data_IF_218519335790
#
_entry.id   IF_218519335790
#
_cell.length_a   1.000
_cell.length_b   1.000
_cell.length_c   1.000
_cell.angle_alpha   90.00
_cell.angle_beta   90.00
_cell.angle_gamma   90.00
#
_symmetry.space_group_name_H-M   'P 1'
#
loop_
_entity.id
_entity.type
_entity.pdbx_description
1 polymer ?
#
# COMPACT_ATOMS: atom_id res chain seq x y z
N UNK A 1 21.07 6.28 1.30
CA UNK A 1 20.43 7.62 1.74
C UNK A 1 19.32 8.02 0.95
N UNK A 2 18.17 8.11 1.42
CA UNK A 2 16.70 8.29 1.14
C UNK A 2 16.56 9.36 -0.22
N UNK A 3 16.72 9.21 -1.14
CA UNK A 3 16.49 9.99 -2.75
C UNK A 3 15.11 11.10 -2.54
N UNK A 4 13.98 10.47 -2.01
CA UNK A 4 13.13 11.18 -2.19
C UNK A 4 12.09 11.82 -1.04
N UNK A 5 12.90 11.38 0.18
CA UNK A 5 12.74 11.99 1.20
C UNK A 5 12.20 13.15 1.86
N UNK A 6 12.70 14.16 1.52
CA UNK A 6 12.21 15.51 1.59
C UNK A 6 11.60 15.93 0.23
N UNK A 7 10.89 15.53 -0.35
CA UNK A 7 10.67 15.66 -1.44
C UNK A 7 9.71 14.86 -2.68
N UNK A 8 9.09 14.27 -2.13
CA UNK A 8 8.26 12.93 -2.86
C UNK A 8 7.50 13.43 -4.10
N UNK A 9 8.07 12.41 -5.34
CA UNK A 9 7.49 13.22 -6.58
C UNK A 9 6.33 12.97 -7.22
N UNK A 10 5.73 12.15 -6.14
CA UNK A 10 3.87 11.81 -6.49
C UNK A 10 3.05 12.89 -5.78
N UNK A 11 3.76 13.57 -4.99
CA UNK A 11 3.26 15.44 -4.49
C UNK A 11 3.05 16.06 -5.44
N UNK A 12 4.08 16.11 -6.62
CA UNK A 12 4.44 17.74 -7.42
C UNK A 12 3.55 17.25 -8.81
N UNK A 13 2.56 16.12 -8.81
CA UNK A 13 1.56 15.60 -9.78
C UNK A 13 2.22 14.57 -10.70
N UNK A 14 1.48 14.27 -11.49
CA UNK A 14 1.79 12.95 -12.35
C UNK A 14 1.21 11.58 -11.97
N UNK A 15 1.19 10.84 -12.51
CA UNK A 15 0.91 9.34 -12.12
C UNK A 15 1.71 8.54 -11.89
N UNK A 16 0.85 7.56 -10.66
CA UNK A 16 2.15 6.85 -10.10
C UNK A 16 1.01 5.25 -10.22
N UNK A 17 2.12 4.18 -10.15
CA UNK A 17 1.43 3.06 -9.96
C UNK A 17 2.29 2.38 -8.80
N UNK A 18 1.66 1.51 -8.47
CA UNK A 18 1.95 0.92 -7.02
C UNK A 18 1.52 -1.15 -7.85
N UNK A 19 1.95 -2.00 -6.86
CA UNK A 19 2.26 -3.30 -6.67
C UNK A 19 0.61 -3.33 -6.75
N UNK A 20 -0.18 -5.12 -6.82
CA UNK A 20 -1.32 -5.57 -6.31
C UNK A 20 -1.18 -6.34 -5.30
N UNK A 21 -2.03 -7.21 -5.58
CA UNK A 21 -1.71 -8.48 -4.34
C UNK A 21 -1.12 -9.07 -4.16
N UNK A 22 0.64 -8.76 -3.53
CA UNK A 22 1.58 -9.99 -3.00
C UNK A 22 1.55 -11.21 -3.14
N UNK A 23 0.94 -11.15 -1.85
CA UNK A 23 0.77 -12.66 -0.98
C UNK A 23 -0.16 -13.21 -2.08
N UNK A 24 -1.36 -12.96 -2.26
CA UNK A 24 -2.65 -13.37 -3.15
C UNK A 24 -1.49 -13.89 -4.22
N UNK A 25 -0.81 -13.24 -5.32
CA UNK A 25 -0.07 -13.34 -5.98
C UNK A 25 0.98 -14.84 -6.09
N UNK A 26 2.02 -15.04 -4.98
CA UNK A 26 2.94 -15.41 -4.72
C UNK A 26 2.13 -16.91 -4.04
N UNK A 27 0.79 -17.23 -3.35
CA UNK A 27 0.00 -17.96 -2.81
C UNK A 27 -0.18 -19.13 -4.20
N UNK A 28 -1.54 -18.11 -4.84
CA UNK A 28 -2.04 -18.66 -6.11
C UNK A 28 -1.74 -18.76 -6.90
N UNK A 29 -0.80 -18.02 -7.59
CA UNK A 29 -0.36 -18.12 -9.19
C UNK A 29 0.82 -18.20 -8.83
N UNK A 30 2.02 -18.62 -8.09
CA UNK A 30 3.32 -19.06 -7.58
C UNK A 30 3.64 -20.31 -7.02
N UNK A 31 2.41 -20.91 -6.46
CA UNK A 31 2.40 -21.97 -5.37
C UNK A 31 3.22 -21.52 -4.57
N UNK A 32 3.51 -20.62 -3.90
CA UNK A 32 4.44 -20.38 -2.61
C UNK A 32 3.88 -20.69 -1.58
N UNK A 33 4.85 -21.24 -0.61
CA UNK A 33 3.97 -21.53 0.65
C UNK A 33 4.55 -20.23 1.59
N UNK A 34 3.81 -19.32 2.02
CA UNK A 34 3.94 -18.14 2.90
C UNK A 34 3.46 -18.15 4.34
N UNK A 35 4.60 -19.03 5.46
CA UNK A 35 3.89 -18.87 6.55
C UNK A 35 3.23 -17.99 6.90
N UNK A 36 2.08 -18.12 7.57
CA UNK A 36 1.34 -16.38 8.13
C UNK A 36 1.30 -15.61 7.13
N UNK A 37 0.92 -15.96 5.85
CA UNK A 37 0.80 -14.74 4.87
C UNK A 37 2.03 -13.99 5.10
N UNK A 38 3.12 -13.57 5.65
CA UNK A 38 4.37 -13.08 5.69
C UNK A 38 5.51 -13.05 4.76
N UNK A 39 5.31 -12.36 3.69
CA UNK A 39 6.37 -11.94 2.35
C UNK A 39 7.45 -11.96 3.15
N UNK A 40 7.81 -10.87 4.02
CA UNK A 40 8.95 -11.14 4.38
C UNK A 40 10.04 -11.73 4.29
N UNK A 41 9.80 -13.06 4.73
CA UNK A 41 10.14 -14.30 4.80
C UNK A 41 11.21 -14.87 3.45
N UNK A 42 11.04 -14.77 2.64
CA UNK A 42 11.05 -14.63 1.41
C UNK A 42 12.71 -13.95 0.94
N UNK A 43 12.86 -12.52 1.83
CA UNK A 43 14.27 -11.62 2.16
C UNK A 43 15.48 -12.71 2.48
N UNK A 44 14.92 -13.97 3.31
CA UNK A 44 16.11 -14.41 3.69
C UNK A 44 17.03 -15.45 2.66
N UNK A 45 16.21 -15.81 1.76
CA UNK A 45 17.02 -16.60 0.33
C UNK A 45 16.97 -16.00 -0.77
N UNK A 46 17.88 -16.34 -1.30
CA UNK A 46 18.30 -15.96 -3.14
C UNK A 46 17.34 -16.48 -3.82
N UNK A 47 16.57 -17.29 -3.55
CA UNK A 47 15.23 -17.77 -4.38
C UNK A 47 14.30 -16.77 -4.13
N UNK A 48 14.12 -16.84 -2.48
CA UNK A 48 12.62 -15.89 -2.68
C UNK A 48 12.77 -14.73 -2.96
N UNK A 49 13.77 -13.93 -3.09
CA UNK A 49 14.51 -12.72 -2.97
C UNK A 49 14.51 -12.74 -4.74
N UNK A 50 14.29 -13.79 -5.69
CA UNK A 50 14.69 -13.62 -6.84
C UNK A 50 13.32 -13.87 -7.62
N UNK A 51 11.90 -14.60 -6.63
CA UNK A 51 10.74 -14.58 -6.79
C UNK A 51 10.34 -13.05 -6.49
N UNK A 52 10.43 -12.22 -5.45
CA UNK A 52 10.48 -11.42 -5.37
C UNK A 52 10.72 -9.72 -6.23
N UNK A 53 11.79 -9.96 -7.06
CA UNK A 53 12.44 -9.61 -8.21
C UNK A 53 11.21 -9.88 -9.16
N UNK A 54 11.12 -11.07 -9.93
CA UNK A 54 9.93 -11.06 -10.51
C UNK A 54 8.60 -10.85 -10.62
N UNK A 55 8.20 -10.52 -9.12
CA UNK A 55 7.22 -9.99 -8.81
C UNK A 55 6.61 -8.45 -8.93
N UNK A 56 7.93 -7.48 -8.62
CA UNK A 56 8.38 -6.18 -9.10
C UNK A 56 8.51 -5.71 -10.16
N UNK A 57 9.25 -6.31 -11.13
CA UNK A 57 9.54 -6.50 -12.53
C UNK A 57 8.96 -6.40 -13.44
N UNK A 58 7.26 -7.30 -13.17
CA UNK A 58 6.16 -7.21 -13.98
C UNK A 58 5.18 -6.02 -14.08
N UNK A 59 5.07 -5.54 -12.60
CA UNK A 59 4.68 -4.06 -12.53
C UNK A 59 5.21 -2.72 -13.05
N UNK A 60 6.97 -2.77 -12.72
CA UNK A 60 7.90 -1.62 -13.15
C UNK A 60 7.71 -1.70 -14.93
N UNK A 61 7.62 -3.03 -15.31
CA UNK A 61 7.68 -3.27 -16.79
C UNK A 61 5.91 -2.15 -17.52
N UNK A 62 5.09 -2.50 -16.46
CA UNK A 62 3.66 -1.96 -17.18
C UNK A 62 3.85 -0.28 -16.72
N UNK A 63 4.60 0.00 -15.64
CA UNK A 63 4.67 1.73 -15.62
C UNK A 63 5.52 2.38 -16.25
N UNK A 64 6.45 1.59 -16.81
CA UNK A 64 7.91 2.34 -17.81
C UNK A 64 7.13 1.92 -19.21
N UNK A 65 6.26 1.05 -19.36
CA UNK A 65 5.12 0.93 -20.72
C UNK A 65 4.30 2.55 -20.48
N UNK A 66 3.85 2.57 -19.71
CA UNK A 66 2.51 3.74 -19.80
C UNK A 66 3.34 5.02 -19.18
N UNK A 67 4.82 5.14 -19.06
CA UNK A 67 5.74 6.57 -18.62
C UNK A 67 5.27 6.92 -17.37
N UNK A 68 5.13 5.91 -16.34
CA UNK A 68 4.91 6.38 -14.76
C UNK A 68 5.92 6.01 -13.99
N UNK A 69 5.58 6.96 -12.85
CA UNK A 69 6.24 6.28 -11.89
C UNK A 69 5.98 5.75 -11.21
N UNK A 70 6.40 5.16 -10.11
CA UNK A 70 6.46 3.77 -9.39
C UNK A 70 6.33 4.10 -7.87
N UNK A 71 5.88 3.42 -7.04
CA UNK A 71 5.90 3.51 -5.22
C UNK A 71 5.93 2.13 -4.91
N UNK A 72 7.22 1.87 -4.34
CA UNK A 72 8.25 0.22 -4.01
C UNK A 72 7.36 0.44 -2.62
N UNK A 73 6.45 -0.73 -2.79
CA UNK A 73 6.21 -0.97 -1.33
C UNK A 73 7.05 -2.49 -0.64
N UNK A 74 7.71 -1.85 -0.03
CA UNK A 74 8.42 -3.47 1.09
C UNK A 74 7.27 -4.56 1.32
N UNK A 75 8.02 -5.71 1.00
CA UNK A 75 7.49 -7.17 1.37
C UNK A 75 6.69 -7.20 2.85
N UNK A 76 7.09 -6.27 3.91
CA UNK A 76 7.17 -6.16 5.22
C UNK A 76 5.76 -5.58 5.93
N UNK A 77 4.37 -5.91 5.14
CA UNK A 77 3.34 -5.46 5.80
C UNK A 77 3.39 -6.78 7.43
N UNK A 78 3.08 -7.82 7.33
CA UNK A 78 3.59 -8.57 8.54
C UNK A 78 5.23 -9.08 8.83
N UNK A 79 6.09 -7.76 9.23
CA UNK A 79 7.44 -8.06 9.50
C UNK A 79 7.07 -6.86 10.74
N UNK A 80 6.41 -7.31 11.85
CA UNK A 80 6.05 -6.86 13.23
C UNK A 80 6.08 -7.51 14.39
N UNK A 81 6.13 -7.04 15.48
CA UNK A 81 6.42 -7.68 16.26
C UNK A 81 5.10 -9.34 17.12
N UNK A 82 4.24 -9.16 16.66
CA UNK A 82 3.13 -10.26 16.93
C UNK A 82 3.19 -11.52 15.40
N UNK A 83 3.68 -11.35 14.68
CA UNK A 83 4.11 -11.98 13.79
C UNK A 83 5.44 -12.70 13.65
N UNK A 84 6.42 -11.65 14.19
CA UNK A 84 7.38 -12.23 14.32
C UNK A 84 8.01 -13.34 15.30
N UNK A 85 6.95 -13.34 16.26
CA UNK A 85 6.97 -14.05 17.41
C UNK A 85 6.87 -15.75 16.72
N UNK A 86 5.75 -15.15 16.17
CA UNK A 86 4.80 -16.85 15.37
C UNK A 86 6.18 -17.26 13.95
N UNK A 87 6.55 -16.58 13.97
CA UNK A 87 7.61 -16.57 13.31
C UNK A 87 9.17 -17.09 13.22
N UNK A 88 9.30 -16.85 14.43
CA UNK A 88 10.76 -17.02 15.24
C UNK A 88 11.72 -16.09 14.91
N UNK A 89 10.98 -14.76 15.07
CA UNK A 89 11.82 -13.63 15.17
C UNK A 89 11.90 -13.07 16.45
N UNK A 90 12.82 -11.88 16.69
CA UNK A 90 12.95 -11.70 17.89
C UNK A 90 13.59 -9.82 17.04
N UNK A 91 12.94 -8.84 17.75
CA UNK A 91 13.13 -7.46 17.45
C UNK A 91 14.40 -7.28 16.83
N UNK A 92 15.62 -8.10 17.01
CA UNK A 92 17.08 -7.59 16.40
C UNK A 92 16.76 -8.16 15.02
N UNK A 93 16.17 -9.34 15.00
CA UNK A 93 16.29 -9.88 13.47
C UNK A 93 15.05 -9.22 12.80
N UNK A 94 13.86 -8.71 13.55
CA UNK A 94 12.80 -7.72 13.05
C UNK A 94 13.47 -6.48 12.54
N UNK A 95 14.62 -5.73 13.21
CA UNK A 95 14.85 -5.07 12.75
C UNK A 95 15.89 -5.22 11.08
N UNK A 96 16.60 -6.17 11.21
CA UNK A 96 17.08 -6.51 10.30
C UNK A 96 17.00 -6.78 9.05
N UNK A 97 15.88 -7.52 9.22
CA UNK A 97 14.78 -7.87 8.16
C UNK A 97 13.90 -7.01 7.87
N UNK A 98 13.49 -5.92 8.43
CA UNK A 98 13.18 -4.70 7.62
C UNK A 98 13.95 -3.90 7.01
N UNK A 99 15.20 -3.91 7.44
CA UNK A 99 16.18 -2.98 6.96
C UNK A 99 16.90 -3.52 5.56
N UNK A 100 16.64 -4.93 5.57
CA UNK A 100 16.98 -6.16 4.44
C UNK A 100 16.25 -5.52 3.10
N UNK A 101 14.60 -5.51 3.82
CA UNK A 101 13.60 -5.50 2.84
C UNK A 101 14.04 -3.64 1.97
N UNK A 102 14.22 -2.83 2.68
CA UNK A 102 14.23 -1.93 2.04
C UNK A 102 15.58 -1.54 1.40
N UNK A 103 16.65 -2.22 1.45
CA UNK A 103 17.61 -2.39 0.65
C UNK A 103 17.61 -3.40 -0.63
N UNK A 104 17.12 -4.17 -0.45
CA UNK A 104 16.03 -4.79 -1.51
C UNK A 104 15.69 -4.04 -2.99
N UNK A 105 14.61 -3.20 -2.04
CA UNK A 105 14.03 -1.94 -2.79
C UNK A 105 14.96 -1.19 -3.55
N UNK A 106 15.87 -0.94 -2.81
CA UNK A 106 17.19 -0.30 -3.78
C UNK A 106 17.91 -0.52 -4.85
N UNK A 107 18.19 -2.00 -4.69
CA UNK A 107 18.67 -2.81 -6.09
C UNK A 107 17.48 -2.33 -7.05
N UNK A 108 16.46 -2.91 -7.24
CA UNK A 108 14.87 -2.40 -7.74
C UNK A 108 15.27 -1.13 -8.39
N UNK A 109 14.87 0.07 -7.90
CA UNK A 109 15.44 1.25 -7.67
C UNK A 109 16.48 1.37 -8.95
N UNK A 110 17.66 1.59 -8.79
CA UNK A 110 19.00 1.61 -9.18
C UNK A 110 19.10 0.91 -10.88
N UNK A 111 18.61 -0.35 -11.14
CA UNK A 111 17.87 -1.16 -12.60
C UNK A 111 16.74 -0.56 -13.06
N UNK A 112 15.92 0.25 -12.52
CA UNK A 112 14.40 0.71 -13.38
C UNK A 112 14.38 2.31 -13.05
N UNK A 113 14.85 2.95 -12.49
CA UNK A 113 14.64 4.53 -12.07
C UNK A 113 15.24 5.44 -13.50
N UNK A 114 14.64 6.36 -14.11
CA UNK A 114 15.39 6.88 -15.23
C UNK A 114 14.45 8.19 -14.56
N UNK A 115 15.85 9.22 -15.41
CA UNK A 115 14.85 10.62 -15.45
C UNK A 115 13.63 10.99 -15.70
N UNK A 116 12.70 9.92 -15.97
CA UNK A 116 11.34 10.57 -16.16
C UNK A 116 10.52 9.14 -15.77
N UNK A 117 10.90 8.45 -14.94
CA UNK A 117 10.08 7.69 -14.00
C UNK A 117 10.64 6.81 -12.51
N UNK A 118 10.41 7.68 -11.75
CA UNK A 118 11.09 8.20 -10.40
C UNK A 118 10.32 6.78 -9.41
N UNK A 119 11.36 6.35 -8.85
CA UNK A 119 10.79 5.35 -8.13
C UNK A 119 11.04 5.34 -6.21
N UNK A 120 10.00 5.54 -5.97
CA UNK A 120 9.95 6.39 -4.22
C UNK A 120 10.00 4.55 -3.91
N UNK A 121 10.76 4.84 -3.11
CA UNK A 121 10.61 3.63 -1.78
C UNK A 121 10.25 3.74 -0.66
N UNK A 122 8.85 2.83 -0.29
CA UNK A 122 8.00 3.05 0.57
C UNK A 122 8.36 1.87 1.19
N UNK A 123 8.34 1.76 2.69
CA UNK A 123 8.03 0.95 3.83
C UNK A 123 6.71 0.38 4.21
N UNK A 124 6.16 -0.61 3.93
CA UNK A 124 4.97 -0.96 3.83
C UNK A 124 4.77 -1.72 5.17
N UNK A 125 3.65 -0.89 5.96
CA UNK A 125 3.15 -1.57 7.56
C UNK A 125 1.99 -1.98 7.49
N UNK A 126 1.74 -2.76 8.25
CA UNK A 126 0.30 -3.52 8.13
C UNK A 126 -0.29 -2.80 9.60
N UNK A 127 -1.15 -3.63 10.07
CA UNK A 127 -1.67 -3.29 10.97
C UNK A 127 -1.41 -4.06 12.24
N UNK A 128 -1.51 -4.33 13.40
CA UNK A 128 -0.99 -5.04 14.45
C UNK A 128 -2.08 -6.63 14.47
N UNK A 129 -3.30 -5.99 14.24
CA UNK A 129 -4.40 -7.48 13.92
C UNK A 129 -3.75 -7.92 12.48
N UNK A 130 -5.28 -8.84 12.30
CA UNK A 130 -5.39 -8.82 10.95
C UNK A 130 -6.39 -7.69 10.27
N UNK A 131 -6.26 -7.48 9.42
CA UNK A 131 -6.52 -6.43 8.76
C UNK A 131 -8.44 -5.98 8.88
N UNK A 132 -8.74 -7.20 8.91
CA UNK A 132 -10.10 -7.18 8.96
C UNK A 132 -11.35 -7.32 10.12
N UNK A 133 -10.25 -7.36 11.59
CA UNK A 133 -11.00 -7.30 12.82
C UNK A 133 -10.16 -5.61 13.29
N UNK A 134 -10.62 -5.20 14.24
CA UNK A 134 -10.73 -4.44 14.75
C UNK A 134 -9.56 -4.11 15.83
N UNK A 135 -8.53 -3.54 15.40
CA UNK A 135 -7.89 -3.39 16.82
C UNK A 135 -8.30 -2.63 17.98
N UNK A 136 -7.50 -2.89 19.30
CA UNK A 136 -8.25 -2.41 20.39
C UNK A 136 -7.12 -2.04 20.96
N UNK A 137 -5.95 -1.00 19.78
CA UNK A 137 -4.75 -0.05 20.76
C UNK A 137 -5.50 1.83 20.51
N UNK A 138 -4.94 2.45 21.80
CA UNK A 138 -5.03 3.49 21.93
C UNK A 138 -4.05 4.32 20.75
N UNK A 139 -3.97 5.41 20.54
CA UNK A 139 -3.02 6.07 19.83
C UNK A 139 -1.38 5.90 20.27
N UNK A 140 -1.11 6.24 21.61
CA UNK A 140 0.19 5.97 22.20
C UNK A 140 0.59 4.57 22.11
N UNK A 141 -0.01 3.56 22.19
CA UNK A 141 0.43 1.78 22.06
C UNK A 141 0.50 2.22 21.11
N UNK A 142 -0.09 2.32 20.02
CA UNK A 142 0.13 2.04 18.45
C UNK A 142 1.11 2.73 18.04
N UNK A 143 1.78 3.79 18.77
CA UNK A 143 2.71 4.28 18.36
C UNK A 143 3.75 4.00 18.86
N UNK A 144 4.21 3.57 20.11
CA UNK A 144 5.28 2.44 20.86
C UNK A 144 5.17 1.22 19.73
N UNK A 145 4.50 0.73 19.46
CA UNK A 145 4.21 -0.94 18.82
C UNK A 145 5.29 -0.46 17.24
N UNK A 146 4.55 0.68 16.64
CA UNK A 146 5.12 0.63 14.99
C UNK A 146 5.96 1.32 15.14
N UNK A 147 6.62 1.68 16.19
CA UNK A 147 7.99 2.59 16.31
C UNK A 147 9.05 2.19 15.70
N UNK A 148 9.76 1.07 16.20
CA UNK A 148 10.46 0.39 15.91
C UNK A 148 11.00 -0.18 14.54
N UNK A 149 9.74 -0.45 13.98
CA UNK A 149 9.59 -0.60 12.05
C UNK A 149 9.91 0.38 11.52
N UNK A 150 9.56 1.53 11.62
CA UNK A 150 9.79 3.11 11.22
C UNK A 150 10.83 3.27 11.18
N UNK A 151 11.43 2.87 12.56
CA UNK A 151 13.03 3.59 12.68
C UNK A 151 13.42 2.55 11.65
N UNK A 152 13.51 1.00 11.90
CA UNK A 152 14.39 0.45 10.73
C UNK A 152 14.26 0.84 9.29
N UNK A 153 12.80 1.30 9.17
CA UNK A 153 13.04 1.61 7.57
C UNK A 153 13.71 3.38 7.36
N UNK A 154 13.92 4.22 8.40
CA UNK A 154 14.31 5.45 8.44
C UNK A 154 15.63 5.05 8.03
N UNK A 155 16.51 4.30 8.82
CA UNK A 155 17.84 4.15 8.77
C UNK A 155 18.23 3.70 7.15
N UNK A 156 17.52 2.40 7.21
CA UNK A 156 17.81 1.88 5.95
C UNK A 156 17.53 2.62 4.97
N UNK A 157 17.07 4.15 4.98
CA UNK A 157 16.98 4.89 3.49
C UNK A 157 15.49 5.08 2.68
N UNK A 158 13.78 4.45 3.73
CA UNK A 158 13.42 4.86 3.23
C UNK A 158 12.57 6.15 2.55
N UNK A 159 12.23 6.27 1.57
CA UNK A 159 12.17 7.78 1.18
C UNK A 159 10.56 8.28 1.79
N UNK A 160 9.46 7.20 2.10
CA UNK A 160 8.13 7.27 2.82
C UNK A 160 8.20 6.15 3.35
N UNK A 161 7.03 6.15 4.30
CA UNK A 161 6.43 5.01 4.98
C UNK A 161 4.57 4.75 4.57
N UNK A 162 3.78 4.08 4.70
CA UNK A 162 2.83 3.68 4.47
C UNK A 162 2.20 2.60 4.80
N UNK A 163 1.00 2.95 5.97
CA UNK A 163 0.21 2.30 7.07
C UNK A 163 -0.72 1.66 5.97
N UNK A 164 -0.85 0.58 5.77
CA UNK A 164 -2.09 -0.38 4.81
C UNK A 164 -2.90 -0.89 5.32
N UNK A 165 -4.33 -1.00 4.90
CA UNK A 165 -5.35 -1.68 5.38
C UNK A 165 -5.59 -1.62 7.01
N UNK A 166 -5.35 -0.23 7.25
CA UNK A 166 -5.88 0.30 8.99
C UNK A 166 -7.10 0.22 8.97
N UNK A 167 -7.94 -0.03 10.02
CA UNK A 167 -9.63 -0.35 10.38
C UNK A 167 -9.41 -0.03 11.33
N UNK A 168 -8.53 1.01 12.19
CA UNK A 168 -8.49 1.87 13.61
C UNK A 168 -7.90 3.01 12.87
N UNK A 169 -8.64 4.40 13.68
CA UNK A 169 -8.03 5.82 13.69
C UNK A 169 -7.14 6.37 14.77
N UNK A 170 -7.19 5.47 15.75
CA UNK A 170 -6.03 5.43 17.10
C UNK A 170 -4.79 4.64 16.35
N UNK A 171 -4.75 4.07 15.40
CA UNK A 171 -3.80 3.23 15.10
C UNK A 171 -2.80 3.93 13.86
N UNK A 172 -3.93 4.82 12.78
CA UNK A 172 -3.43 5.45 11.79
C UNK A 172 -3.00 7.15 13.08
N UNK A 173 -3.28 7.54 14.21
CA UNK A 173 -2.82 8.42 14.66
C UNK A 173 -1.28 8.00 15.42
N UNK A 174 -1.58 6.82 15.39
CA UNK A 174 0.32 6.30 16.48
C UNK A 174 0.76 6.20 15.24
N UNK A 175 0.66 5.59 13.99
CA UNK A 175 1.87 5.55 13.14
C UNK A 175 2.09 6.96 12.42
N UNK A 176 1.36 7.82 12.44
CA UNK A 176 1.82 9.42 11.86
C UNK A 176 2.61 9.99 12.62
N UNK A 177 2.58 9.60 14.24
CA UNK A 177 3.47 10.37 15.09
C UNK A 177 4.26 9.59 15.38
N UNK A 178 4.81 8.27 15.00
CA UNK A 178 6.06 7.46 15.02
C UNK A 178 6.75 8.21 14.13
N UNK A 179 5.92 7.91 13.04
CA UNK A 179 7.01 8.68 11.45
C UNK A 179 7.51 10.09 11.16
N UNK A 180 6.91 10.98 12.19
CA UNK A 180 7.16 12.48 12.76
C UNK A 180 8.30 12.30 13.72
N UNK A 181 8.16 11.58 14.75
CA UNK A 181 9.62 11.19 15.43
C UNK A 181 10.77 10.62 14.55
N UNK A 182 10.67 10.14 13.42
CA UNK A 182 11.74 9.43 12.70
C UNK A 182 11.89 10.23 11.42
N UNK A 183 11.18 11.82 11.80
CA UNK A 183 11.44 12.67 10.19
C UNK A 183 11.12 11.73 8.73
N UNK A 184 10.10 10.92 8.78
CA UNK A 184 9.50 10.43 7.55
C UNK A 184 8.50 10.68 7.01
N UNK A 185 8.52 10.79 5.68
CA UNK A 185 6.58 11.36 4.94
C UNK A 185 6.12 10.18 5.64
N UNK A 186 4.77 10.26 5.73
CA UNK A 186 4.08 9.06 6.16
C UNK A 186 2.69 9.29 5.30
N UNK A 187 2.28 7.99 4.59
CA UNK A 187 0.74 8.01 4.01
C UNK A 187 -0.01 7.12 5.00
N UNK A 188 -1.38 7.19 5.24
CA UNK A 188 -2.45 6.42 5.84
C UNK A 188 -3.14 5.90 4.57
N UNK A 189 -3.44 4.56 4.77
CA UNK A 189 -4.24 3.66 3.69
C UNK A 189 -5.56 2.99 4.58
N UNK A 190 -6.66 3.62 4.54
CA UNK A 190 -7.62 3.10 5.11
C UNK A 190 -8.41 1.86 4.11
N UNK A 191 -9.26 0.87 4.99
CA UNK A 191 -10.08 -0.45 4.51
C UNK A 191 -11.33 -0.37 5.06
N UNK A 192 -12.42 -0.14 4.19
CA UNK A 192 -14.13 -0.28 5.11
C UNK A 192 -14.51 -1.47 4.32
N UNK A 193 -15.83 -1.91 5.09
CA UNK A 193 -16.83 -3.18 3.96
C UNK A 193 -17.62 -2.61 3.58
N UNK A 194 -18.18 -3.44 2.86
CA UNK A 194 -19.14 -3.45 1.73
C UNK A 194 -19.90 -2.08 1.84
N UNK A 195 -20.32 -1.23 3.23
CA UNK A 195 -21.14 -0.58 3.54
C UNK A 195 -20.23 1.01 3.49
N UNK A 196 -19.37 0.66 3.06
CA UNK A 196 -18.19 2.27 3.13
C UNK A 196 -18.00 2.48 3.75
N UNK A 197 -17.85 1.45 5.74
CA UNK A 197 -17.54 2.28 6.65
C UNK A 197 -16.34 1.14 7.35
N UNK A 198 -15.54 2.04 7.76
CA UNK A 198 -14.23 0.91 8.83
C UNK A 198 -15.32 0.31 10.12
N UNK A 199 -14.22 -1.09 10.04
CA UNK A 199 -15.15 -1.78 10.66
C UNK A 199 -15.73 -1.46 11.79
N UNK A 200 -15.59 -0.31 12.46
CA UNK A 200 -16.17 -0.11 13.82
C UNK A 200 -17.42 0.90 14.06
N UNK A 201 -17.86 1.22 12.35
CA UNK A 201 -18.63 1.93 11.50
C UNK A 201 -18.33 3.86 11.29
N UNK A 202 -17.24 3.87 11.79
CA UNK A 202 -16.66 4.80 11.08
C UNK A 202 -16.51 5.01 9.86
N UNK A 203 -16.80 6.15 9.33
CA UNK A 203 -16.94 7.25 7.36
C UNK A 203 -15.65 6.96 7.33
N UNK A 204 -15.23 7.21 5.87
CA UNK A 204 -13.77 7.45 5.31
C UNK A 204 -13.34 8.86 6.05
N UNK A 205 -14.26 9.80 6.60
CA UNK A 205 -14.35 11.14 6.80
C UNK A 205 -14.15 11.64 8.04
N UNK A 206 -15.04 10.61 8.56
CA UNK A 206 -14.49 10.87 10.01
C UNK A 206 -13.16 10.70 10.25
N UNK A 207 -12.88 9.08 10.06
CA UNK A 207 -11.37 8.41 10.18
C UNK A 207 -10.25 9.93 9.65
N UNK A 208 -10.36 10.12 8.59
CA UNK A 208 -9.73 11.47 8.05
C UNK A 208 -9.45 12.62 8.74
N UNK A 209 -10.73 12.85 9.17
CA UNK A 209 -10.88 14.41 9.77
C UNK A 209 -10.08 14.21 11.45
N UNK A 210 -10.50 13.20 12.10
CA UNK A 210 -10.13 12.77 13.42
C UNK A 210 -8.24 12.46 13.30
N UNK A 211 -7.88 12.17 11.90
CA UNK A 211 -6.63 11.68 12.21
C UNK A 211 -5.79 13.45 11.91
N UNK A 212 -6.37 13.87 11.05
CA UNK A 212 -5.52 15.20 10.90
C UNK A 212 -5.60 16.23 11.64
N UNK A 213 -6.52 16.22 12.53
CA UNK A 213 -6.79 16.78 13.65
C UNK A 213 -5.66 16.53 14.83
N UNK A 214 -5.89 15.53 15.34
CA UNK A 214 -4.96 14.55 16.44
C UNK A 214 -3.55 14.25 16.04
N UNK A 215 -3.40 14.98 14.38
CA UNK A 215 -1.61 15.13 14.19
C UNK A 215 -1.39 16.24 13.64
N UNK A 216 -2.21 17.29 13.36
CA UNK A 216 -2.09 18.58 12.94
C UNK A 216 -1.55 18.27 11.59
N UNK A 217 -2.60 17.28 10.55
CA UNK A 217 -2.62 17.19 9.19
C UNK A 217 -0.53 16.57 9.05
N UNK A 218 0.13 16.40 10.10
CA UNK A 218 1.50 15.29 9.15
C UNK A 218 1.45 14.48 8.40
N UNK A 219 -0.11 13.83 8.32
CA UNK A 219 0.15 12.99 6.86
C UNK A 219 0.03 13.34 5.67
N UNK A 220 0.75 12.88 5.01
CA UNK A 220 1.00 13.32 3.43
C UNK A 220 -0.12 13.57 2.66
N UNK A 221 -1.08 12.57 2.72
CA UNK A 221 -2.01 12.24 1.96
C UNK A 221 -2.81 10.71 2.92
N UNK A 222 -3.60 10.42 2.73
CA UNK A 222 -4.92 8.99 2.70
C UNK A 222 -4.98 8.43 1.24
N UNK A 223 -4.84 7.18 1.62
CA UNK A 223 -5.09 5.90 0.65
C UNK A 223 -6.72 5.18 0.92
N UNK A 224 -7.28 4.29 -0.06
CA UNK A 224 -7.94 3.58 0.07
C UNK A 224 -7.69 2.51 -0.19
N UNK A 225 -7.69 1.12 0.79
CA UNK A 225 -6.81 0.22 -0.28
C UNK A 225 -7.52 -1.32 0.69
N UNK A 226 -7.36 -2.74 0.02
CA UNK A 226 -8.25 -3.67 0.38
C UNK A 226 -9.51 -3.47 0.24
N UNK A 227 -10.26 -2.91 -0.46
CA UNK A 227 -11.68 -2.94 -0.58
C UNK A 227 -12.12 -2.48 -2.33
N UNK A 228 -13.12 -3.04 -2.73
CA UNK A 228 -13.45 -2.71 -4.29
C UNK A 228 -13.66 -1.34 -4.38
N UNK A 229 -14.04 -0.81 -5.47
CA UNK A 229 -14.67 0.77 -5.68
C UNK A 229 -15.96 0.87 -5.01
N UNK A 230 -17.01 -0.52 -5.53
CA UNK A 230 -18.50 -0.61 -5.35
C UNK A 230 -18.38 -0.26 -3.74
N UNK A 231 -17.77 -1.04 -2.75
CA UNK A 231 -17.92 -0.25 -1.57
C UNK A 231 -17.88 1.00 -1.20
N UNK A 232 -17.22 1.83 -1.53
CA UNK A 232 -16.82 3.09 -0.98
C UNK A 232 -17.08 4.24 -2.12
N UNK A 233 -17.07 4.04 -3.21
CA UNK A 233 -17.34 5.19 -4.39
C UNK A 233 -18.76 6.13 -4.04
N UNK A 234 -19.54 5.47 -3.44
CA UNK A 234 -21.09 6.00 -2.76
C UNK A 234 -20.92 7.00 -2.06
N UNK A 235 -19.59 6.83 -0.98
CA UNK A 235 -19.16 7.66 0.40
C UNK A 235 -18.75 8.85 -0.23
N UNK A 236 -17.85 8.90 -2.03
CA UNK A 236 -16.87 10.13 -2.21
C UNK A 236 -17.63 11.12 -2.68
N UNK A 237 -17.49 12.33 -2.12
CA UNK A 237 -18.58 13.41 -2.45
C UNK A 237 -17.33 14.75 -3.03
N UNK A 238 -17.68 15.02 -4.44
CA UNK A 238 -16.37 15.77 -5.43
C UNK A 238 -16.29 16.86 -4.16
N UNK A 239 -15.66 18.05 -4.15
CA UNK A 239 -15.25 19.04 -3.94
C UNK A 239 -15.46 19.01 -2.31
N UNK A 240 -15.53 18.13 -1.61
CA UNK A 240 -15.70 17.68 -0.04
C UNK A 240 -13.90 18.42 0.64
N UNK A 241 -13.32 18.90 0.89
CA UNK A 241 -12.49 19.16 1.68
C UNK A 241 -11.65 18.23 1.98
N UNK A 242 -12.24 17.24 2.74
CA UNK A 242 -11.23 15.66 3.13
C UNK A 242 -11.40 15.18 2.48
N UNK A 243 -11.66 14.73 1.01
CA UNK A 243 -11.89 13.95 -0.51
C UNK A 243 -10.41 14.29 -1.02
N UNK A 244 -10.26 15.37 -1.07
CA UNK A 244 -8.78 16.15 -1.50
C UNK A 244 -7.36 15.50 -0.93
N UNK A 245 -8.25 14.89 0.37
CA UNK A 245 -6.48 14.20 0.90
C UNK A 245 -6.52 12.84 0.38
N UNK A 246 -7.46 12.50 -0.22
CA UNK A 246 -7.17 11.01 -0.28
C UNK A 246 -6.38 11.09 -2.08
N UNK A 247 -4.98 10.86 -2.17
CA UNK A 247 -4.17 10.61 -2.69
C UNK A 247 -3.83 9.60 -3.98
N UNK A 248 -4.79 8.04 -3.63
CA UNK A 248 -5.03 7.15 -4.16
C UNK A 248 -5.69 6.07 -3.78
N UNK A 249 -5.97 4.84 -4.68
CA UNK A 249 -6.45 3.43 -4.61
C UNK A 249 -5.47 2.56 -4.92
N UNK A 250 -5.90 1.34 -4.33
CA UNK A 250 -5.25 -0.22 -3.80
C UNK A 250 -6.09 -0.69 -3.96
N UNK A 251 -6.67 -1.11 -4.86
CA UNK A 251 -8.61 -1.85 -4.42
C UNK A 251 -7.93 -3.51 -4.66
N UNK A 252 -9.06 -3.90 -3.73
CA UNK A 252 -9.19 -5.38 -4.40
C UNK A 252 -9.63 -5.79 -5.67
N UNK A 253 -9.57 -7.42 -6.00
CA UNK A 253 -9.75 -7.63 -7.16
C UNK A 253 -11.67 -8.21 -6.70
N UNK A 254 -11.73 -8.43 -6.17
CA UNK A 254 -13.39 -9.53 -6.06
C UNK A 254 -14.16 -8.07 -5.21
N UNK A 255 -15.46 -7.65 -5.63
CA UNK A 255 -16.53 -7.24 -4.77
C UNK A 255 -17.35 -7.91 -3.80
N UNK A 256 -16.56 -9.17 -3.26
CA UNK A 256 -16.99 -9.48 -2.34
C UNK A 256 -16.48 -9.29 -0.92
N UNK A 257 -17.37 -9.02 0.62
CA UNK A 257 -17.45 -9.12 2.13
C UNK A 257 -15.89 -9.16 2.15
N UNK A 258 -15.24 -8.85 3.32
CA UNK A 258 -13.78 -9.35 3.84
C UNK A 258 -13.95 -10.52 4.58
N UNK A 259 -14.79 -10.87 5.36
CA UNK A 259 -15.81 -12.28 5.55
C UNK A 259 -15.26 -13.22 4.54
N UNK A 260 -16.15 -13.18 3.32
CA UNK A 260 -16.38 -13.89 2.28
C UNK A 260 -15.16 -14.39 1.42
N UNK A 261 -13.90 -13.62 1.44
CA UNK A 261 -12.40 -13.83 1.37
C UNK A 261 -11.58 -14.35 2.32
N UNK A 262 -11.76 -14.07 3.23
CA UNK A 262 -11.05 -14.66 4.62
C UNK A 262 -11.61 -16.57 4.61
N UNK A 263 -12.67 -16.80 4.28
CA UNK A 263 -13.19 -18.40 4.49
C UNK A 263 -12.90 -18.60 2.77
N UNK A 264 -12.50 -17.81 2.09
CA UNK A 264 -12.47 -18.79 0.46
C UNK A 264 -11.13 -19.46 0.18
N UNK A 265 -11.21 -20.85 0.01
CA UNK A 265 -10.28 -21.85 -0.45
C UNK A 265 -9.59 -21.22 -1.73
N UNK A 266 -10.18 -20.56 -2.71
CA UNK A 266 -10.29 -20.29 -3.73
C UNK A 266 -10.06 -18.92 -4.14
N UNK A 267 -9.05 -18.67 -4.83
CA UNK A 267 -8.65 -16.89 -5.05
C UNK A 267 -9.99 -16.14 -6.55
N UNK A 268 -10.47 -15.69 -5.67
CA UNK A 268 -11.62 -14.84 -6.83
C UNK A 268 -10.96 -13.37 -7.43
N UNK A 269 -10.66 -14.24 -8.62
CA UNK A 269 -9.82 -12.48 -9.45
C UNK A 269 -10.19 -11.44 -10.15
N UNK A 270 -11.28 -11.78 -9.89
CA UNK A 270 -12.54 -10.30 -10.27
C UNK A 270 -11.97 -10.43 -11.63
N UNK A 271 -12.66 -8.97 -12.63
CA UNK A 271 -12.36 -8.43 -13.61
C UNK A 271 -11.71 -7.00 -14.03
N UNK A 272 -10.53 -7.69 -14.29
CA UNK A 272 -9.22 -6.47 -15.00
C UNK A 272 -10.11 -5.08 -15.30
N UNK A 273 -11.13 -5.86 -16.04
CA UNK A 273 -11.22 -4.39 -17.46
C UNK A 273 -12.42 -3.75 -16.51
N UNK A 274 -13.03 -4.35 -15.97
CA UNK A 274 -14.05 -3.93 -14.84
C UNK A 274 -14.08 -2.66 -13.91
N UNK A 275 -12.26 -3.21 -13.52
CA UNK A 275 -11.65 -2.63 -12.46
C UNK A 275 -10.89 -0.96 -13.24
N UNK A 276 -10.25 -1.65 -14.25
CA UNK A 276 -9.76 -0.40 -14.77
C UNK A 276 -10.84 1.01 -15.25
N UNK A 277 -12.07 0.26 -15.38
CA UNK A 277 -12.99 1.36 -15.87
C UNK A 277 -13.67 2.06 -14.53
N UNK A 278 -13.52 1.41 -13.61
CA UNK A 278 -13.95 2.04 -12.07
C UNK A 278 -12.91 3.21 -11.89
N UNK A 279 -11.69 2.55 -12.26
CA UNK A 279 -10.28 3.37 -11.83
C UNK A 279 -10.73 4.93 -12.71
N UNK A 280 -11.15 4.55 -13.58
CA UNK A 280 -11.28 5.90 -14.59
C UNK A 280 -12.50 7.14 -13.93
N UNK A 281 -13.35 6.34 -13.45
CA UNK A 281 -14.71 7.22 -13.18
C UNK A 281 -14.33 7.50 -12.13
N UNK A 282 -13.10 6.93 -10.98
CA UNK A 282 -12.49 7.43 -9.97
C UNK A 282 -11.80 8.57 -10.15
N UNK A 283 -11.34 8.39 -10.85
CA UNK A 283 -10.08 9.69 -11.61
C UNK A 283 -10.73 10.67 -11.97
N UNK A 284 -11.92 10.53 -12.75
CA UNK A 284 -12.46 11.73 -13.09
C UNK A 284 -13.05 12.06 -12.55
N UNK A 285 -13.85 11.90 -11.71
CA UNK A 285 -14.41 12.25 -10.02
C UNK A 285 -13.49 13.06 -9.11
N UNK A 286 -12.17 12.59 -8.87
CA UNK A 286 -11.31 12.89 -8.18
C UNK A 286 -9.60 13.06 -8.75
N UNK A 287 -9.45 14.13 -9.26
CA UNK A 287 -8.39 14.45 -10.30
C UNK A 287 -6.72 14.31 -9.48
N UNK A 288 -6.65 14.39 -7.70
CA UNK A 288 -6.01 14.15 -6.77
C UNK A 288 -5.49 12.76 -6.76
N UNK A 289 -6.74 11.60 -6.66
CA UNK A 289 -6.21 9.86 -7.34
C UNK A 289 -5.04 10.27 -8.43
N UNK A 290 -3.92 9.94 -8.01
CA UNK A 290 -2.74 9.90 -8.45
C UNK A 290 -2.27 8.57 -8.75
N UNK A 291 -2.00 7.97 -7.35
CA UNK A 291 -1.54 6.90 -6.58
C UNK A 291 -2.53 5.24 -7.34
N UNK A 292 -2.20 4.85 -8.45
CA UNK A 292 -2.97 3.68 -9.01
C UNK A 292 -2.53 2.10 -8.71
N UNK A 293 -3.56 1.30 -8.23
CA UNK A 293 -2.80 -0.18 -8.13
C UNK A 293 -4.03 -0.94 -7.04
N UNK A 294 -3.34 -2.27 -6.98
CA UNK A 294 -4.00 -3.10 -6.50
C UNK A 294 -3.69 -3.74 -5.04
N UNK A 295 -4.61 -4.70 -4.97
CA UNK A 295 -4.01 -5.27 -2.94
C UNK A 295 -4.79 -6.67 -3.60
N UNK A 296 -5.74 -7.19 -2.14
CA UNK A 296 -5.94 -8.78 -2.55
C UNK A 296 -6.11 -9.03 -3.75
N UNK A 297 -6.37 -10.29 -4.19
CA UNK A 297 -6.63 -10.72 -5.64
C UNK A 297 -6.35 -10.11 -6.48
N UNK A 298 -5.74 -8.78 -7.18
CA UNK A 298 -5.22 -8.33 -7.85
C UNK A 298 -3.56 -8.82 -8.14
N UNK A 299 -3.60 -8.86 -9.80
CA UNK A 299 -2.07 -9.46 -10.07
C UNK A 299 -1.43 -8.20 -10.86
N UNK A 300 -0.60 -8.49 -11.84
CA UNK A 300 0.11 -7.59 -13.09
C UNK A 300 -1.11 -7.64 -14.35
N UNK A 301 -1.97 -8.24 -14.49
CA UNK A 301 -3.23 -8.28 -15.38
C UNK A 301 -4.37 -7.10 -15.16
N UNK A 302 -4.12 -6.50 -13.99
CA UNK A 302 -5.13 -5.91 -13.13
C UNK A 302 -4.34 -4.28 -13.13
N UNK A 303 -3.20 -4.46 -12.77
CA UNK A 303 -2.42 -3.19 -13.50
C UNK A 303 -2.05 -2.96 -14.68
N UNK A 304 -2.32 -3.68 -15.68
CA UNK A 304 -2.30 -3.27 -16.51
C UNK A 304 -3.42 -2.81 -17.34
N UNK A 305 -4.72 -3.42 -16.89
CA UNK A 305 -6.07 -2.70 -17.80
C UNK A 305 -6.34 -1.65 -16.87
N UNK A 306 -5.76 -1.14 -15.60
CA UNK A 306 -5.69 0.21 -14.92
C UNK A 306 -5.05 1.17 -15.70
N UNK A 307 -3.83 1.00 -16.15
CA UNK A 307 -2.92 1.87 -16.35
C UNK A 307 -3.10 2.17 -18.42
N UNK A 308 -3.92 0.84 -18.99
CA UNK A 308 -4.33 1.21 -20.10
C UNK A 308 -5.93 1.84 -20.31
N UNK A 309 -6.69 1.44 -19.34
CA UNK A 309 -7.77 2.61 -19.35
C UNK A 309 -8.13 4.19 -18.73
N UNK A 310 -6.93 4.20 -17.76
CA UNK A 310 -6.54 5.41 -16.79
C UNK A 310 -5.37 6.26 -17.81
N UNK A 311 -4.59 5.63 -18.45
CA UNK A 311 -3.66 6.65 -19.15
C UNK A 311 -3.06 5.73 -20.08
N UNK A 312 -4.34 5.81 -21.35
CA UNK A 312 -4.12 5.38 -22.74
C UNK A 312 -2.42 6.00 -23.43
N UNK A 313 -1.97 5.03 -24.02
CA UNK A 313 -0.76 5.27 -24.72
C UNK A 313 -0.67 6.84 -25.49
N UNK A 314 -0.20 7.74 -25.47
CA UNK A 314 -0.25 9.17 -26.16
C UNK A 314 0.23 8.28 -27.68
N UNK A 315 -1.55 8.19 -28.75
CA UNK A 315 -0.52 7.59 -30.14
C UNK A 315 0.59 8.37 -30.75
N UNK A 316 1.37 6.93 -30.80
CA UNK A 316 2.64 7.53 -31.49
C UNK A 316 2.16 8.52 -32.78
N UNK A 317 2.65 10.45 -32.27
CA UNK A 317 2.83 10.88 -34.02
C UNK A 317 2.81 10.26 -34.51
N UNK A 318 1.44 10.55 -35.55
CA UNK A 318 2.00 10.52 -36.97
C UNK A 318 2.45 11.62 -37.94
#
# INVERSE_FOLDING_TARGET
MAKYRDNLPQRRGGIFLTDGGMETTLIFHKGLELPHFAAFVLLESEAGRSHLRQYYEAYLAIARQHGLGFVLDSPTWRANPDWGVKLGYDMDALTVINMRAIRFLEELRGTWETSGLPCVINGAIGPRGDGYKAGNMDATEAMDYHSSQIASFAEAGADMVTAFTLNSVNEAIGVVRAAKMQAIPVAISFTVETDGCLVRGETLREAIEIVDRATERACEYFLINCAHPTHFESALQAGEPWVERIHGVRANASAKSHAELDESEVLDSGDPADLGRRYVALRRAFPRMQLLGGCCGTDHRHAAAICAACVPLQAAGA
#
